data_IF_688510292690
#
_entry.id   IF_688510292690
#
_cell.length_a   1.000
_cell.length_b   1.000
_cell.length_c   1.000
_cell.angle_alpha   90.00
_cell.angle_beta   90.00
_cell.angle_gamma   90.00
#
_symmetry.space_group_name_H-M   'P 1'
#
loop_
_entity.id
_entity.type
_entity.pdbx_description
1 polymer ?
#
# COMPACT_ATOMS: atom_id res chain seq x y z
N UNK A 1 -23.87 -12.99 -5.06
CA UNK A 1 -23.60 -12.14 -4.80
C UNK A 1 -23.00 -11.88 -4.29
N UNK A 2 -22.62 -11.86 -4.35
CA UNK A 2 -21.53 -11.43 -3.62
C UNK A 2 -21.34 -11.19 -2.79
N UNK A 3 -21.05 -11.01 -2.14
CA UNK A 3 -20.97 -10.04 -1.73
C UNK A 3 -20.22 -9.72 -0.66
N UNK A 4 -19.48 -9.75 -0.96
CA UNK A 4 -18.62 -9.92 -0.38
C UNK A 4 -18.33 -8.77 -0.19
N UNK A 5 -18.53 -7.64 -0.39
CA UNK A 5 -17.34 -6.39 -0.51
C UNK A 5 -17.64 -6.65 1.40
N UNK A 6 -18.44 -7.09 1.90
CA UNK A 6 -18.55 -6.55 2.90
C UNK A 6 -17.43 -6.92 4.04
N UNK A 7 -16.64 -7.62 3.49
CA UNK A 7 -15.22 -7.34 4.16
C UNK A 7 -14.11 -6.50 4.18
N UNK A 8 -14.76 -5.74 3.06
CA UNK A 8 -13.51 -4.40 2.88
C UNK A 8 -13.62 -3.40 4.19
N UNK A 9 -12.45 -3.71 5.60
CA UNK A 9 -12.38 -2.65 5.80
C UNK A 9 -12.34 -1.43 5.46
N UNK A 10 -12.82 -0.30 6.35
CA UNK A 10 -12.86 1.32 6.05
C UNK A 10 -11.51 1.48 6.26
N UNK A 11 -11.24 3.00 5.50
CA UNK A 11 -10.08 3.26 5.14
C UNK A 11 -10.21 4.76 5.71
N UNK A 12 -8.80 5.14 5.99
CA UNK A 12 -8.42 6.63 6.45
C UNK A 12 -8.85 7.60 5.28
N UNK A 13 -8.97 8.82 5.95
CA UNK A 13 -9.21 9.90 5.01
C UNK A 13 -8.12 10.04 3.95
N UNK A 14 -8.27 10.26 2.82
CA UNK A 14 -7.49 10.24 1.63
C UNK A 14 -6.70 8.88 0.95
N UNK A 15 -7.30 7.87 1.23
CA UNK A 15 -6.93 6.60 1.16
C UNK A 15 -8.44 5.55 0.62
N UNK A 16 -8.55 5.46 -0.64
CA UNK A 16 -9.16 4.83 -1.63
C UNK A 16 -8.96 3.45 -2.01
N UNK A 17 -10.01 2.59 -2.31
CA UNK A 17 -9.76 1.16 -2.91
C UNK A 17 -9.47 1.46 -4.16
N UNK A 18 -8.36 0.58 -5.00
CA UNK A 18 -8.60 0.92 -6.56
C UNK A 18 -9.15 0.71 -7.37
N UNK A 19 -10.11 0.82 -8.39
CA UNK A 19 -10.49 0.01 -9.42
C UNK A 19 -9.65 -1.10 -9.95
N UNK A 20 -9.47 -2.00 -10.81
CA UNK A 20 -8.97 -2.93 -11.04
C UNK A 20 -7.80 -2.30 -12.03
N UNK A 21 -7.79 -1.22 -12.88
CA UNK A 21 -7.09 -0.85 -13.85
C UNK A 21 -5.67 -0.06 -13.20
N UNK A 22 -6.08 0.99 -12.26
CA UNK A 22 -5.44 1.39 -11.15
C UNK A 22 -4.95 0.90 -10.71
N UNK A 23 -5.50 -0.58 -10.01
CA UNK A 23 -4.60 -1.67 -8.88
C UNK A 23 -3.35 -2.52 -9.90
N UNK A 24 -3.71 -3.01 -10.96
CA UNK A 24 -2.58 -3.29 -11.81
C UNK A 24 -1.77 -2.62 -12.22
N UNK A 25 -2.13 -0.87 -12.54
CA UNK A 25 -0.82 -0.30 -12.98
C UNK A 25 0.01 0.39 -11.50
N UNK A 26 -0.46 0.02 -10.28
CA UNK A 26 0.14 0.69 -9.00
C UNK A 26 1.09 -1.20 -8.82
N UNK A 27 0.50 -1.90 -8.79
CA UNK A 27 1.27 -3.21 -9.02
C UNK A 27 2.46 -3.13 -10.14
N UNK A 28 1.74 -3.02 -11.16
CA UNK A 28 3.19 -2.83 -12.50
C UNK A 28 4.14 -2.10 -12.22
N UNK A 29 3.79 -1.12 -11.58
CA UNK A 29 5.06 -0.08 -11.24
C UNK A 29 5.92 -0.55 -9.67
N UNK A 30 5.35 -1.13 -9.09
CA UNK A 30 6.21 -1.16 -8.09
C UNK A 30 6.82 -2.78 -8.42
N UNK A 31 6.53 -3.61 -9.06
CA UNK A 31 7.44 -4.54 -9.65
C UNK A 31 8.58 -3.75 -10.58
N UNK A 32 8.31 -2.72 -11.18
CA UNK A 32 9.06 -2.31 -11.95
C UNK A 32 10.41 -1.75 -11.18
N UNK A 33 9.99 -0.66 -10.14
CA UNK A 33 10.67 -0.08 -9.28
C UNK A 33 11.69 -1.32 -8.15
N UNK A 34 11.47 -2.40 -8.00
CA UNK A 34 11.97 -2.99 -6.97
C UNK A 34 13.39 -3.73 -7.38
N UNK A 35 14.15 -3.17 -6.68
CA UNK A 35 15.66 -3.28 -6.64
C UNK A 35 16.08 -4.71 -6.18
N UNK A 36 17.11 -5.56 -6.22
CA UNK A 36 17.18 -6.83 -5.46
C UNK A 36 17.83 -6.47 -3.95
N UNK A 37 16.96 -7.01 -3.06
CA UNK A 37 17.47 -6.48 -1.73
C UNK A 37 16.59 -5.41 -1.10
N UNK A 38 15.25 -5.10 -1.62
CA UNK A 38 14.44 -4.44 -1.44
C UNK A 38 13.73 -5.39 -0.45
N UNK A 39 12.93 -4.65 0.81
CA UNK A 39 12.05 -5.33 1.68
C UNK A 39 10.83 -6.30 0.47
N UNK A 40 10.16 -6.02 -0.61
CA UNK A 40 9.50 -6.01 -0.98
C UNK A 40 9.93 -7.26 -2.12
N UNK A 41 11.36 -7.03 -2.60
CA UNK A 41 11.49 -7.96 -3.66
C UNK A 41 11.31 -9.27 -3.27
N UNK A 42 10.54 -9.85 -4.12
CA UNK A 42 10.33 -11.03 -4.28
C UNK A 42 9.33 -12.07 -3.54
N UNK A 43 8.64 -10.67 -2.54
CA UNK A 43 7.54 -10.97 -1.94
C UNK A 43 6.40 -11.09 -2.56
N UNK A 44 5.26 -12.09 -2.49
CA UNK A 44 3.99 -11.90 -3.32
C UNK A 44 3.15 -11.12 -2.72
N UNK A 45 2.87 -10.01 -3.52
CA UNK A 45 1.71 -8.61 -2.36
C UNK A 45 0.62 -8.22 -4.02
N UNK A 46 -0.46 -7.61 -3.15
CA UNK A 46 -1.52 -7.44 -3.98
C UNK A 46 -1.76 -5.87 -3.63
N UNK A 47 -2.17 -4.65 -4.44
CA UNK A 47 -2.56 -3.59 -4.43
C UNK A 47 -3.66 -3.80 -3.85
N UNK A 48 -4.02 -2.87 -2.59
CA UNK A 48 -4.78 -3.21 -1.45
C UNK A 48 -5.34 -2.06 -1.22
N UNK A 49 -4.77 -0.47 -1.47
CA UNK A 49 -5.68 0.79 -1.56
C UNK A 49 -4.22 1.50 -2.06
N UNK A 50 -4.84 3.09 -2.20
CA UNK A 50 -3.67 3.99 -2.46
C UNK A 50 -4.47 5.03 -2.16
N UNK A 51 -3.35 6.37 -1.94
CA UNK A 51 -3.49 7.67 -1.33
C UNK A 51 -3.24 8.81 -2.61
N UNK A 52 -4.61 9.05 -2.59
CA UNK A 52 -5.04 9.92 -4.24
C UNK A 52 -4.18 11.41 -3.23
N UNK A 53 -3.83 12.32 -4.30
CA UNK A 53 -3.22 13.76 -4.34
C UNK A 53 -1.64 13.78 -4.16
N UNK A 54 -1.13 14.61 -3.96
CA UNK A 54 -0.26 14.91 -4.34
C UNK A 54 1.15 13.63 -3.95
N UNK A 55 0.56 12.93 -3.39
CA UNK A 55 1.93 11.62 -2.89
C UNK A 55 1.29 10.53 -3.61
N UNK A 56 2.34 9.80 -3.59
CA UNK A 56 2.16 8.56 -4.83
C UNK A 56 1.90 7.00 -3.80
N UNK A 57 1.52 7.25 -2.55
CA UNK A 57 1.86 6.22 -1.93
C UNK A 57 0.74 5.00 -2.22
N UNK A 58 1.36 3.85 -1.73
CA UNK A 58 0.02 2.85 -2.14
C UNK A 58 0.20 1.62 -1.00
N UNK A 59 -0.47 0.94 -0.46
CA UNK A 59 -0.95 0.46 0.39
C UNK A 59 -0.91 -1.17 0.00
N UNK A 60 0.01 -2.13 -0.21
CA UNK A 60 0.29 -3.29 -0.45
C UNK A 60 0.02 -4.68 0.35
N UNK A 61 -1.32 -5.46 0.24
CA UNK A 61 -1.32 -6.62 1.11
C UNK A 61 -0.30 -7.59 0.92
N UNK A 62 0.30 -8.47 1.67
CA UNK A 62 1.34 -9.58 1.63
C UNK A 62 -0.03 -10.69 1.24
N UNK A 63 -0.18 -11.29 0.14
CA UNK A 63 -0.55 -12.54 -0.06
C UNK A 63 -0.66 -13.72 0.93
N UNK A 64 0.52 -13.91 1.41
CA UNK A 64 0.92 -15.36 1.91
C UNK A 64 1.74 -15.26 3.51
N UNK A 65 1.49 -13.83 3.81
CA UNK A 65 1.40 -13.53 4.96
C UNK A 65 -0.39 -13.28 5.81
N UNK A 66 -0.62 -13.70 6.82
CA UNK A 66 -1.74 -12.78 7.49
C UNK A 66 -1.43 -11.89 7.88
N UNK A 67 -2.39 -10.64 7.73
CA UNK A 67 -2.45 -9.34 7.95
C UNK A 67 -1.19 -8.62 8.47
N UNK A 68 -0.43 -7.97 7.29
CA UNK A 68 0.81 -7.76 6.72
C UNK A 68 0.52 -6.85 5.32
N UNK A 69 0.60 -5.85 5.72
CA UNK A 69 0.16 -4.62 4.62
C UNK A 69 1.72 -3.56 4.73
N UNK A 70 2.11 -3.38 3.48
CA UNK A 70 3.26 -2.06 3.30
C UNK A 70 2.95 -1.23 2.94
N UNK A 71 3.37 0.10 3.13
CA UNK A 71 2.89 1.37 2.31
C UNK A 71 4.22 1.65 1.54
N UNK A 72 4.51 1.69 0.79
CA UNK A 72 5.15 1.96 -0.58
C UNK A 72 5.12 3.55 -1.37
N UNK A 73 5.84 4.48 -1.17
CA UNK A 73 6.25 5.70 -1.83
C UNK A 73 7.07 5.40 -3.24
N UNK A 74 6.08 5.51 -4.44
CA UNK A 74 6.40 4.73 -5.58
C UNK A 74 6.84 6.45 -5.85
N UNK A 75 7.91 6.23 -7.01
CA UNK A 75 8.92 7.23 -7.65
C UNK A 75 8.48 7.40 -9.52
N UNK A 76 7.49 6.54 -9.69
CA UNK A 76 7.03 6.34 -10.73
C UNK A 76 8.21 6.94 -12.10
N UNK A 77 9.20 6.19 -12.00
CA UNK A 77 10.29 6.22 -12.76
C UNK A 77 10.13 5.53 -13.93
N UNK A 78 9.36 4.54 -13.92
CA UNK A 78 9.40 3.25 -14.53
C UNK A 78 10.65 2.27 -15.00
N UNK A 79 11.24 2.50 -13.76
CA UNK A 79 12.50 1.39 -13.87
C UNK A 79 12.99 1.02 -12.90
N UNK A 80 13.97 0.24 -12.89
CA UNK A 80 14.18 -0.22 -11.29
C UNK A 80 15.31 1.20 -10.65
N UNK A 81 14.90 0.63 -9.70
CA UNK A 81 15.78 1.77 -8.34
C UNK A 81 17.28 1.19 -8.21
N UNK A 82 18.22 2.27 -8.28
CA UNK A 82 19.34 1.42 -7.86
C UNK A 82 19.65 1.01 -6.47
N UNK A 83 19.24 2.17 -5.60
CA UNK A 83 19.09 1.67 -4.14
C UNK A 83 18.38 0.85 -3.64
N UNK A 84 18.28 -0.10 -2.62
CA UNK A 84 17.42 -1.16 -1.86
C UNK A 84 16.75 -0.81 -0.88
N UNK A 85 16.98 0.86 -0.68
CA UNK A 85 15.86 1.82 0.38
C UNK A 85 14.70 2.43 -0.63
N UNK A 86 15.00 2.33 -2.11
CA UNK A 86 13.76 2.60 -3.24
C UNK A 86 13.57 1.30 -3.76
N UNK A 87 11.57 1.90 -4.04
CA UNK A 87 10.52 2.97 -3.49
C UNK A 87 11.00 2.84 -2.20
N UNK A 88 10.79 3.86 -1.74
CA UNK A 88 10.42 3.95 0.06
C UNK A 88 9.73 3.31 0.62
N UNK A 89 9.81 2.17 1.88
CA UNK A 89 8.59 1.68 2.68
C UNK A 89 8.41 2.88 3.96
N UNK A 90 7.21 3.23 3.77
CA UNK A 90 6.92 3.85 4.97
C UNK A 90 6.22 3.69 5.57
N UNK A 91 5.65 2.02 5.66
CA UNK A 91 5.10 1.36 6.50
C UNK A 91 5.55 0.02 6.63
N UNK A 92 5.37 -0.92 7.42
CA UNK A 92 5.11 -1.96 7.29
C UNK A 92 4.89 -2.41 8.61
N UNK A 93 3.62 -3.27 8.59
CA UNK A 93 2.57 -4.00 10.19
C UNK A 93 1.52 -4.52 9.65
N UNK A 94 0.51 -4.28 11.15
CA UNK A 94 -0.56 -4.93 10.18
C UNK A 94 -1.67 -3.93 10.25
N UNK A 95 -2.91 -4.72 9.74
CA UNK A 95 -3.50 -3.09 9.06
C UNK A 95 -4.02 -2.25 10.26
N UNK A 96 -4.01 -2.96 11.59
CA UNK A 96 -4.17 -1.91 12.86
C UNK A 96 -2.71 -1.20 12.77
N UNK A 97 -1.65 -1.46 12.52
CA UNK A 97 -0.56 -0.74 12.46
C UNK A 97 -0.56 0.15 11.89
N UNK A 98 -1.28 0.32 10.70
CA UNK A 98 -1.27 1.08 9.29
C UNK A 98 -2.31 2.31 9.93
N UNK A 99 -3.19 1.73 10.33
CA UNK A 99 -4.35 2.74 10.84
C UNK A 99 -3.28 3.54 11.98
N UNK A 100 -3.04 3.25 12.76
CA UNK A 100 -2.54 3.89 13.90
C UNK A 100 -1.21 4.76 13.41
N UNK A 101 -0.61 4.69 12.21
CA UNK A 101 0.51 5.51 11.91
C UNK A 101 0.27 6.43 11.07
N UNK A 102 -0.98 6.22 10.52
CA UNK A 102 -1.67 7.27 10.03
C UNK A 102 -2.41 8.34 10.62
N UNK A 103 -2.91 8.20 11.42
CA UNK A 103 -3.17 8.92 12.74
C UNK A 103 -2.12 9.59 13.25
N UNK A 104 -0.83 8.95 13.67
CA UNK A 104 0.35 9.76 14.50
C UNK A 104 1.09 10.53 13.71
N UNK A 105 0.97 10.08 11.77
CA UNK A 105 1.73 10.98 11.00
C UNK A 105 0.78 12.00 10.49
N UNK A 106 -0.55 11.79 10.43
CA UNK A 106 -0.96 12.62 9.75
C UNK A 106 -2.18 13.38 10.57
N UNK A 107 -2.68 12.87 11.76
CA UNK A 107 -3.90 12.96 12.67
C UNK A 107 -4.85 12.47 12.21
N UNK A 108 -5.14 11.77 11.34
CA UNK A 108 -6.15 11.53 10.51
C UNK A 108 -7.02 10.13 11.57
N UNK A 109 -8.51 10.23 11.52
CA UNK A 109 -9.27 10.30 12.40
C UNK A 109 -9.10 8.47 11.63
N UNK A 110 -9.22 7.45 12.54
CA UNK A 110 -9.79 6.11 12.18
C UNK A 110 -10.82 5.86 11.60
N UNK A 111 -11.28 5.06 10.61
CA UNK A 111 -12.73 5.06 10.53
C UNK A 111 -13.74 4.35 11.60
N UNK A 112 -14.62 4.75 11.58
CA UNK A 112 -15.60 3.95 12.08
C UNK A 112 -15.63 4.95 13.73
N UNK A 113 -14.40 5.75 13.94
CA UNK A 113 -14.53 6.80 15.03
C UNK A 113 -13.66 5.74 15.94
N UNK A 114 -13.01 4.63 15.90
CA UNK A 114 -12.22 3.60 16.96
C UNK A 114 -11.24 4.79 17.16
#
# INVERSE_FOLDING_TARGET
MSATPLSRPALPEGWFYPDDDTARDLHAELQRELPPGHLLAGQPVETFAWREGATDDALFRHTEESDRFTVIHLSWLGRTEINSRHPTVEFDGTFAGFLADEERRYGLTPPDGV
#
